data_IF_984535580328
#
_entry.id   IF_984535580328
#
_cell.length_a   1.000
_cell.length_b   1.000
_cell.length_c   1.000
_cell.angle_alpha   90.00
_cell.angle_beta   90.00
_cell.angle_gamma   90.00
#
_symmetry.space_group_name_H-M   'P 1'
#
loop_
_entity.id
_entity.type
_entity.pdbx_description
1 polymer ?
#
# COMPACT_ATOMS: atom_id res chain seq x y z
N UNK A 1 13.81 11.82 26.32
CA UNK A 1 12.18 12.28 25.24
C UNK A 1 12.30 13.36 24.37
N UNK A 2 12.59 13.02 23.30
CA UNK A 2 12.81 14.33 22.01
C UNK A 2 11.61 14.25 22.08
N UNK A 3 11.46 16.44 22.37
CA UNK A 3 9.98 16.76 21.99
C UNK A 3 9.56 16.25 20.61
N UNK A 4 7.85 16.09 20.30
CA UNK A 4 7.30 16.39 18.73
C UNK A 4 7.33 17.27 18.37
N UNK A 5 8.30 17.88 18.00
CA UNK A 5 8.54 19.01 17.47
C UNK A 5 8.54 19.21 15.90
N UNK A 6 7.08 18.66 15.34
CA UNK A 6 7.16 18.51 13.65
C UNK A 6 6.98 20.32 13.14
N UNK A 7 7.21 20.65 12.34
CA UNK A 7 6.90 22.17 11.60
C UNK A 7 5.69 22.18 11.22
N UNK A 8 5.48 23.13 11.55
CA UNK A 8 3.26 23.51 11.06
C UNK A 8 3.05 23.11 9.62
N UNK A 9 3.96 23.21 8.24
CA UNK A 9 3.64 22.53 7.35
C UNK A 9 4.24 21.24 7.44
N UNK A 10 4.77 20.91 7.81
CA UNK A 10 5.03 19.10 7.83
C UNK A 10 3.45 18.25 8.54
N UNK A 11 4.00 19.36 9.78
CA UNK A 11 2.23 18.38 10.06
C UNK A 11 0.79 18.66 9.38
N UNK A 12 0.60 19.77 8.66
CA UNK A 12 -0.27 19.88 8.11
C UNK A 12 0.16 18.81 6.52
N UNK A 13 0.69 18.34 5.95
CA UNK A 13 1.24 17.72 5.55
C UNK A 13 1.14 16.01 5.60
N UNK A 14 1.37 16.17 6.68
CA UNK A 14 1.01 14.95 7.34
C UNK A 14 -0.18 14.39 7.69
N UNK A 15 -1.04 15.01 8.30
CA UNK A 15 -2.51 15.25 8.27
C UNK A 15 -3.56 15.02 7.18
N UNK A 16 -3.09 16.01 5.73
CA UNK A 16 -3.26 15.86 4.65
C UNK A 16 -3.21 14.31 3.82
N UNK A 17 -1.62 13.31 4.11
CA UNK A 17 -2.15 12.16 3.87
C UNK A 17 -2.77 11.27 4.53
N UNK A 18 -2.97 11.43 5.66
CA UNK A 18 -4.12 10.84 6.52
C UNK A 18 -5.77 10.52 6.50
N UNK A 19 -5.74 12.06 6.16
CA UNK A 19 -7.79 12.79 5.17
C UNK A 19 -7.29 11.85 4.03
N UNK A 20 -6.28 12.18 2.97
CA UNK A 20 -6.57 10.76 2.04
C UNK A 20 -7.05 9.93 2.22
N UNK A 21 -6.05 8.95 3.11
CA UNK A 21 -6.38 7.74 3.21
C UNK A 21 -7.57 7.44 3.90
N UNK A 22 -7.83 8.08 4.66
CA UNK A 22 -9.35 7.82 5.25
C UNK A 22 -10.56 7.83 4.39
N UNK A 23 -10.29 8.64 3.52
CA UNK A 23 -11.41 8.83 2.16
C UNK A 23 -11.96 7.20 1.51
N UNK A 24 -10.86 6.41 1.74
CA UNK A 24 -10.33 5.48 1.04
C UNK A 24 -11.37 4.24 1.51
N UNK A 25 -11.15 4.70 3.16
CA UNK A 25 -12.06 3.70 4.10
C UNK A 25 -13.50 3.93 4.61
N UNK A 26 -14.35 4.56 3.24
CA UNK A 26 -15.23 4.63 3.16
C UNK A 26 -15.86 4.75 4.77
N UNK A 27 -15.56 5.78 5.88
CA UNK A 27 -15.87 5.24 7.32
C UNK A 27 -15.90 4.06 7.37
N UNK A 28 -15.11 3.07 7.66
CA UNK A 28 -14.83 2.43 8.19
C UNK A 28 -14.28 2.37 9.27
N UNK A 29 -15.32 2.46 10.24
CA UNK A 29 -14.89 3.11 11.90
C UNK A 29 -13.61 2.00 12.42
N UNK A 30 -13.65 0.77 11.76
CA UNK A 30 -12.94 -0.46 12.49
C UNK A 30 -11.84 -0.01 11.94
N UNK A 31 -11.43 -0.29 11.08
CA UNK A 31 -10.22 0.01 9.90
C UNK A 31 -9.71 1.52 10.22
N UNK A 32 -10.27 2.52 10.72
CA UNK A 32 -9.45 3.67 10.98
C UNK A 32 -9.63 3.82 12.10
N UNK A 33 -10.23 2.81 12.97
CA UNK A 33 -10.02 2.90 14.88
C UNK A 33 -8.59 2.08 14.96
N UNK A 34 -8.78 0.91 13.82
CA UNK A 34 -7.56 0.00 13.86
C UNK A 34 -5.81 0.58 13.41
N UNK A 35 -6.10 1.21 12.23
CA UNK A 35 -4.80 2.29 12.24
C UNK A 35 -4.58 3.11 13.48
N UNK A 36 -5.46 3.56 14.28
CA UNK A 36 -5.03 4.56 15.77
C UNK A 36 -4.87 3.36 16.67
N UNK A 37 -5.62 2.81 16.84
CA UNK A 37 -5.49 1.78 18.00
C UNK A 37 -4.51 0.69 18.25
N UNK A 38 -4.06 0.33 16.83
CA UNK A 38 -3.16 -0.70 16.84
C UNK A 38 -1.98 -0.63 16.35
N UNK A 39 -1.72 1.27 16.34
CA UNK A 39 -0.66 1.71 16.08
C UNK A 39 0.32 1.17 17.35
N UNK A 40 0.44 0.55 17.98
CA UNK A 40 1.38 0.18 19.21
C UNK A 40 2.71 0.49 19.74
N UNK A 41 2.21 1.70 19.88
CA UNK A 41 4.04 1.27 20.46
C UNK A 41 4.45 0.75 22.02
N UNK A 42 5.27 -0.07 21.56
CA UNK A 42 5.43 -1.23 22.55
C UNK A 42 6.43 -0.68 23.59
N UNK A 43 6.27 -0.29 24.39
CA UNK A 43 7.57 0.43 25.24
C UNK A 43 8.56 -1.32 25.88
N UNK A 44 7.80 -1.79 26.17
CA UNK A 44 8.73 -3.50 27.13
C UNK A 44 7.80 -4.71 25.95
N UNK A 45 9.09 -5.69 25.88
CA UNK A 45 9.69 -5.99 25.12
C UNK A 45 8.76 -7.35 25.22
N UNK A 46 7.84 -7.83 26.68
CA UNK A 46 7.57 -9.13 27.13
C UNK A 46 5.75 -9.07 26.51
N UNK A 47 4.74 -8.51 25.74
CA UNK A 47 3.69 -8.49 25.57
C UNK A 47 3.82 -8.30 23.42
N UNK A 48 4.45 -9.37 23.20
CA UNK A 48 4.81 -8.78 21.33
C UNK A 48 4.38 -11.02 21.47
N UNK A 49 3.46 -11.10 21.83
CA UNK A 49 3.19 -12.34 21.48
C UNK A 49 1.94 -12.43 21.28
N UNK A 50 0.89 -11.89 19.49
CA UNK A 50 -0.37 -12.54 19.22
C UNK A 50 0.04 -12.06 17.75
N UNK A 51 -0.57 -12.49 16.82
CA UNK A 51 -0.49 -12.21 15.16
C UNK A 51 -1.33 -10.71 15.06
N UNK A 52 -0.17 -9.89 14.40
CA UNK A 52 -0.41 -8.72 14.54
C UNK A 52 -0.64 -8.22 13.15
N UNK A 53 -1.74 -7.23 12.55
CA UNK A 53 -2.04 -7.02 11.05
C UNK A 53 -1.35 -5.82 10.14
N UNK A 54 -0.59 -5.06 11.34
CA UNK A 54 0.20 -3.93 11.27
C UNK A 54 1.78 -3.94 11.46
N UNK A 55 2.36 -3.26 11.28
CA UNK A 55 3.92 -2.71 11.81
C UNK A 55 3.67 -2.34 12.82
N UNK A 56 5.01 -2.79 13.57
CA UNK A 56 4.95 -2.57 15.01
C UNK A 56 6.66 -1.68 15.41
N UNK A 57 6.10 -0.78 15.90
CA UNK A 57 7.35 -0.05 16.59
C UNK A 57 7.61 -0.20 18.23
N UNK A 58 9.01 -1.01 18.45
CA UNK A 58 9.39 -1.30 19.61
C UNK A 58 10.79 -0.69 20.23
N UNK A 59 10.80 -0.24 21.26
CA UNK A 59 11.88 0.29 21.82
C UNK A 59 12.93 -1.16 22.55
N UNK A 60 14.07 -1.40 22.10
CA UNK A 60 15.04 -2.08 22.31
C UNK A 60 15.52 -1.36 23.80
N UNK A 61 16.40 -2.19 24.16
CA UNK A 61 17.01 -1.96 25.23
C UNK A 61 18.68 -1.19 25.64
N UNK A 62 18.53 -0.96 23.77
CA UNK A 62 20.27 -0.06 23.57
C UNK A 62 19.52 1.59 23.34
N UNK A 63 17.97 1.65 23.67
CA UNK A 63 17.41 2.51 23.08
C UNK A 63 17.11 2.78 21.64
N UNK A 64 17.30 1.98 20.63
CA UNK A 64 17.00 1.78 19.36
C UNK A 64 15.44 1.62 19.32
N UNK A 65 14.70 2.09 18.20
CA UNK A 65 13.78 1.65 17.31
C UNK A 65 14.14 0.38 16.48
N UNK A 66 12.89 -0.59 16.96
CA UNK A 66 13.27 -1.74 16.53
C UNK A 66 11.43 -1.72 15.74
N UNK A 67 11.38 -2.41 14.20
CA UNK A 67 9.89 -2.49 13.47
C UNK A 67 10.21 -4.02 13.27
N UNK A 68 8.63 -4.29 13.94
CA UNK A 68 8.00 -5.50 13.97
C UNK A 68 7.35 -5.74 12.62
N UNK A 69 7.17 -6.53 11.38
CA UNK A 69 6.24 -6.59 9.92
C UNK A 69 5.14 -7.41 10.67
N UNK A 70 3.94 -7.32 9.99
CA UNK A 70 2.49 -8.10 10.36
C UNK A 70 2.64 -9.63 10.13
N UNK A 71 3.89 -9.54 8.98
CA UNK A 71 4.24 -11.14 8.92
C UNK A 71 5.28 -11.97 9.24
N UNK A 72 6.13 -11.04 9.95
CA UNK A 72 6.94 -12.24 10.66
C UNK A 72 7.72 -11.61 12.40
N UNK A 73 7.89 -12.30 12.75
CA UNK A 73 8.30 -12.32 14.33
C UNK A 73 9.64 -11.58 14.76
N UNK A 74 10.75 -11.67 13.25
CA UNK A 74 11.73 -10.50 13.31
C UNK A 74 11.88 -8.99 13.19
N UNK A 75 12.63 -8.82 14.45
CA UNK A 75 13.09 -7.60 14.51
C UNK A 75 14.13 -7.27 14.00
N UNK A 76 13.56 -6.21 13.12
CA UNK A 76 14.52 -5.61 11.71
C UNK A 76 14.88 -3.84 12.87
N UNK A 77 16.22 -3.93 12.69
CA UNK A 77 16.59 -2.16 13.12
C UNK A 77 15.75 -1.02 12.07
N UNK A 78 15.12 -0.15 12.70
CA UNK A 78 14.08 0.37 12.27
C UNK A 78 15.47 1.53 11.32
N UNK A 79 15.26 1.77 10.04
CA UNK A 79 16.09 2.73 9.65
C UNK A 79 16.36 3.76 10.43
N UNK A 80 17.65 4.39 10.15
CA UNK A 80 17.97 5.92 11.37
C UNK A 80 17.89 6.72 10.27
N UNK A 81 16.44 7.29 10.03
CA UNK A 81 16.42 8.23 8.89
C UNK A 81 16.62 9.49 9.76
N UNK A 82 16.27 10.74 9.35
CA UNK A 82 16.27 12.18 10.16
C UNK A 82 14.90 12.52 10.90
N UNK A 83 13.74 11.48 10.56
CA UNK A 83 12.30 11.37 10.40
C UNK A 83 12.12 10.99 12.17
N UNK A 84 11.17 11.16 12.64
CA UNK A 84 10.33 10.44 13.68
C UNK A 84 9.99 8.76 13.61
N UNK A 85 10.99 7.98 14.24
CA UNK A 85 10.39 6.35 13.60
C UNK A 85 8.57 6.40 13.95
N UNK A 86 8.09 6.57 14.70
CA UNK A 86 6.52 6.88 15.43
C UNK A 86 5.83 7.10 13.72
N UNK A 87 5.85 8.71 13.62
CA UNK A 87 5.40 8.78 12.33
C UNK A 87 5.51 7.71 11.30
N UNK A 88 7.05 7.11 10.44
CA UNK A 88 7.36 6.81 9.55
C UNK A 88 6.10 5.08 9.83
N UNK A 89 6.55 4.41 10.79
CA UNK A 89 6.04 3.62 11.21
C UNK A 89 4.02 3.53 10.90
N UNK A 90 3.57 5.07 11.16
CA UNK A 90 1.96 5.47 11.26
C UNK A 90 2.03 5.64 9.36
N UNK A 91 3.14 5.96 8.96
CA UNK A 91 3.15 6.15 7.45
C UNK A 91 2.86 4.79 6.74
N UNK A 92 3.34 3.60 7.04
CA UNK A 92 3.87 2.54 6.48
C UNK A 92 2.39 1.74 7.27
N UNK A 93 1.69 1.50 8.13
CA UNK A 93 0.79 1.07 8.62
C UNK A 93 -0.66 1.88 8.22
N UNK A 94 0.05 3.10 7.63
CA UNK A 94 -1.44 3.59 6.47
C UNK A 94 -1.25 2.84 5.44
N UNK A 95 0.00 2.96 4.48
CA UNK A 95 -0.01 2.17 3.28
C UNK A 95 -0.87 0.85 3.43
N UNK A 96 -0.21 0.26 4.17
CA UNK A 96 -0.27 -1.20 4.37
C UNK A 96 -2.07 -1.53 4.61
N UNK A 97 -2.67 -0.20 5.25
CA UNK A 97 -4.51 -0.70 5.38
C UNK A 97 -4.71 -0.07 4.27
N UNK A 98 -4.77 0.50 3.41
CA UNK A 98 -5.02 1.23 2.02
C UNK A 98 -4.87 -0.17 0.87
N UNK A 99 -3.93 -0.15 0.75
CA UNK A 99 -3.89 -1.58 0.26
C UNK A 99 -4.16 -2.55 0.43
N UNK A 100 -5.17 -2.91 1.63
CA UNK A 100 -5.66 -4.40 2.17
C UNK A 100 -7.23 -4.82 1.00
N UNK A 101 -6.86 -5.70 0.78
CA UNK A 101 -7.54 -6.21 -0.39
C UNK A 101 -9.69 -5.84 -0.31
N UNK A 102 -9.61 -5.97 1.05
CA UNK A 102 -11.23 -5.90 1.72
C UNK A 102 -11.44 -4.08 1.53
N UNK A 103 -10.42 -3.37 1.96
CA UNK A 103 -10.47 -1.57 1.94
C UNK A 103 -10.74 -1.86 0.14
N UNK A 104 -9.86 -2.38 -0.66
CA UNK A 104 -9.98 -2.00 -2.23
C UNK A 104 -11.34 -2.59 -3.06
N UNK A 105 -11.37 -3.66 -2.38
CA UNK A 105 -12.73 -4.65 -3.13
C UNK A 105 -14.16 -3.56 -2.93
N UNK A 106 -14.07 -2.80 -1.97
CA UNK A 106 -15.02 -1.96 -1.68
C UNK A 106 -15.14 -0.44 -2.57
N UNK A 107 -14.43 -0.09 -3.23
CA UNK A 107 -13.85 1.02 -4.13
C UNK A 107 -15.16 0.62 -5.66
N UNK A 108 -15.60 2.06 -5.39
CA UNK A 108 -16.68 1.92 -6.35
C UNK A 108 -16.43 3.38 -7.34
N UNK A 109 -15.16 3.75 -7.61
CA UNK A 109 -14.77 4.67 -8.68
C UNK A 109 -12.75 4.42 -8.11
N UNK A 110 -12.23 3.75 -9.77
CA UNK A 110 -11.25 3.36 -9.88
C UNK A 110 -10.40 4.82 -9.74
N UNK A 111 -10.72 5.39 -10.79
CA UNK A 111 -10.33 6.75 -11.02
C UNK A 111 -10.17 7.82 -9.60
N UNK A 112 -10.83 7.61 -8.91
CA UNK A 112 -10.58 8.31 -7.45
C UNK A 112 -9.80 7.39 -6.46
N UNK A 113 -9.62 6.31 -6.71
CA UNK A 113 -8.63 5.08 -5.83
C UNK A 113 -6.79 5.85 -6.45
N UNK A 114 -6.81 5.73 -8.03
CA UNK A 114 -5.84 5.81 -8.37
C UNK A 114 -5.38 7.53 -8.03
N UNK A 115 -6.29 8.16 -8.19
CA UNK A 115 -5.96 9.50 -7.69
C UNK A 115 -5.51 9.76 -6.13
N UNK A 116 -6.22 8.64 -5.34
CA UNK A 116 -5.80 9.32 -4.04
C UNK A 116 -4.37 8.50 -3.82
N UNK A 117 -4.17 7.45 -4.62
CA UNK A 117 -3.00 6.73 -3.90
C UNK A 117 -1.64 7.83 -4.70
N UNK A 118 -1.98 8.43 -6.10
CA UNK A 118 -1.19 8.95 -6.36
C UNK A 118 -0.76 10.34 -5.63
N UNK A 119 -1.67 10.82 -4.83
CA UNK A 119 -1.69 11.99 -4.06
C UNK A 119 -1.08 11.09 -2.98
N UNK A 120 -1.29 10.97 -2.27
CA UNK A 120 -0.38 10.09 -0.79
C UNK A 120 1.54 9.62 -1.16
N UNK A 121 1.32 9.16 -2.42
CA UNK A 121 2.91 9.06 -2.86
C UNK A 121 3.24 10.25 -2.99
N UNK A 122 3.12 10.64 -3.47
CA UNK A 122 3.41 12.60 -3.91
C UNK A 122 3.55 13.15 -2.56
N UNK A 123 2.92 13.14 -1.83
CA UNK A 123 2.55 13.80 -0.53
C UNK A 123 4.14 13.20 0.57
N UNK A 124 4.15 11.76 0.17
CA UNK A 124 4.94 10.97 1.09
C UNK A 124 6.95 11.31 0.86
N UNK A 125 6.88 11.35 -0.87
CA UNK A 125 7.99 11.82 -1.62
C UNK A 125 8.08 13.35 -1.01
N UNK A 126 7.59 14.14 -0.62
CA UNK A 126 7.87 15.54 -0.18
C UNK A 126 8.05 15.94 1.33
N UNK A 127 8.13 14.89 1.73
CA UNK A 127 8.52 14.60 3.11
C UNK A 127 10.00 14.07 3.71
N UNK A 128 10.85 15.28 3.15
CA UNK A 128 12.58 14.72 2.27
C UNK A 128 13.11 13.66 4.21
N UNK A 129 12.07 14.05 5.25
CA UNK A 129 12.94 13.36 6.54
C UNK A 129 12.79 12.29 6.65
N UNK A 130 11.43 11.98 5.67
CA UNK A 130 10.79 10.55 6.07
C UNK A 130 11.02 8.89 5.48
N UNK A 131 11.50 8.15 5.75
CA UNK A 131 11.79 7.02 5.11
C UNK A 131 10.79 5.83 4.90
N UNK A 132 9.97 6.01 4.21
CA UNK A 132 8.66 4.90 3.94
C UNK A 132 8.71 3.74 3.49
N UNK A 133 9.36 2.71 3.90
CA UNK A 133 9.71 1.54 2.88
C UNK A 133 9.27 0.53 2.17
N UNK A 134 7.95 0.80 2.56
CA UNK A 134 6.69 -0.06 1.65
C UNK A 134 5.83 0.95 0.56
N UNK A 135 6.40 2.48 0.24
CA UNK A 135 5.94 3.20 -0.13
C UNK A 135 5.72 2.86 -1.75
N UNK A 136 6.87 1.91 -2.18
CA UNK A 136 6.97 1.40 -3.59
C UNK A 136 6.31 0.95 -3.92
N UNK A 137 4.75 -0.27 -3.07
CA UNK A 137 3.71 -1.08 -3.09
C UNK A 137 2.54 -0.52 -3.08
N UNK A 138 2.79 0.88 -3.52
CA UNK A 138 1.90 1.22 -4.03
C UNK A 138 1.64 1.55 -5.84
N UNK A 139 2.98 1.43 -5.97
CA UNK A 139 3.26 1.78 -7.42
C UNK A 139 2.68 0.59 -8.58
N UNK A 140 2.99 -0.01 -8.14
CA UNK A 140 2.37 -1.42 -9.42
C UNK A 140 0.46 -1.76 -8.85
N UNK A 141 0.10 -1.11 -7.88
CA UNK A 141 -1.07 -0.99 -8.15
C UNK A 141 -1.66 0.38 -8.59
N UNK A 142 -0.99 1.39 -8.67
CA UNK A 142 -1.55 2.50 -9.07
C UNK A 142 -1.29 2.21 -11.14
N UNK A 143 0.16 1.60 -11.37
CA UNK A 143 -0.30 1.15 -12.88
C UNK A 143 -1.14 -0.10 -12.80
N UNK A 144 -1.47 -0.62 -12.29
CA UNK A 144 -2.55 -1.41 -12.82
C UNK A 144 -3.93 -1.14 -12.46
N UNK A 145 -4.08 -0.21 -11.87
CA UNK A 145 -5.34 0.63 -12.30
C UNK A 145 -5.45 1.32 -13.53
N UNK A 146 -4.39 2.22 -13.85
CA UNK A 146 -4.63 2.81 -15.00
C UNK A 146 -4.50 2.49 -16.12
N UNK A 147 -3.95 0.80 -16.16
CA UNK A 147 -4.23 0.06 -17.32
C UNK A 147 -5.84 -0.26 -17.15
N UNK A 148 -6.06 -1.49 -16.31
CA UNK A 148 -7.63 -1.29 -16.41
C UNK A 148 -8.48 0.39 -16.62
N UNK A 149 -8.16 1.20 -16.23
CA UNK A 149 -9.16 2.17 -17.09
C UNK A 149 -8.62 3.04 -18.29
N UNK A 150 -7.52 2.33 -18.72
CA UNK A 150 -7.37 2.57 -20.09
C UNK A 150 -8.04 1.94 -20.90
N UNK A 151 -7.69 0.51 -20.28
CA UNK A 151 -7.79 -0.86 -21.92
C UNK A 151 -9.51 -0.90 -21.77
N UNK A 152 -10.07 -1.00 -20.66
CA UNK A 152 -11.29 -1.55 -20.66
C UNK A 152 -12.66 -0.48 -20.54
N UNK A 153 -13.97 -1.10 -20.91
CA UNK A 153 -15.28 -0.37 -21.19
C UNK A 153 -15.71 0.16 -19.89
N UNK A 154 -15.48 -1.12 -19.23
CA UNK A 154 -15.88 -1.51 -17.32
C UNK A 154 -14.96 -1.18 -16.44
N UNK A 155 -14.21 -0.51 -16.47
CA UNK A 155 -13.23 -0.88 -15.32
C UNK A 155 -13.53 -1.34 -13.69
N UNK A 156 -14.68 -0.42 -13.49
CA UNK A 156 -14.76 -1.18 -12.07
C UNK A 156 -15.36 -2.86 -12.07
N UNK A 157 -15.92 -3.38 -13.46
CA UNK A 157 -16.35 -4.80 -13.47
C UNK A 157 -14.58 -5.52 -13.46
N UNK A 158 -14.16 -4.97 -14.20
CA UNK A 158 -12.63 -5.76 -14.67
C UNK A 158 -11.70 -5.94 -13.28
N UNK A 159 -11.90 -4.74 -12.60
CA UNK A 159 -11.22 -4.79 -11.73
C UNK A 159 -11.48 -5.34 -10.37
N UNK A 160 -12.63 -5.32 -10.02
CA UNK A 160 -13.54 -6.24 -8.97
C UNK A 160 -12.79 -8.19 -9.16
N UNK A 161 -12.97 -8.31 -10.49
CA UNK A 161 -12.63 -9.44 -11.11
C UNK A 161 -11.13 -9.73 -10.69
N UNK A 162 -9.79 -8.89 -10.95
CA UNK A 162 -8.63 -8.93 -11.13
C UNK A 162 -8.47 -8.57 -9.50
N UNK A 163 -9.07 -7.86 -8.73
CA UNK A 163 -8.80 -7.83 -7.07
C UNK A 163 -9.00 -9.09 -6.56
N UNK A 164 -10.15 -9.80 -6.47
CA UNK A 164 -10.70 -11.29 -6.39
C UNK A 164 -9.59 -12.30 -6.70
N UNK A 165 -9.07 -12.07 -7.83
CA UNK A 165 -7.91 -13.06 -8.68
C UNK A 165 -6.97 -12.75 -7.55
N UNK A 166 -6.27 -11.70 -7.49
CA UNK A 166 -5.10 -11.30 -6.44
C UNK A 166 -5.49 -11.98 -5.16
N UNK A 167 -6.73 -12.06 -4.60
CA UNK A 167 -6.87 -12.69 -3.20
C UNK A 167 -6.70 -13.68 -3.13
N UNK A 168 -7.56 -14.19 -3.32
CA UNK A 168 -7.19 -15.79 -3.75
C UNK A 168 -6.31 -16.09 -4.06
N UNK A 169 -5.22 -15.83 -4.60
CA UNK A 169 -3.91 -16.11 -5.18
C UNK A 169 -3.14 -15.77 -3.82
N UNK A 170 -3.10 -15.69 -2.95
CA UNK A 170 -2.14 -14.53 -2.08
C UNK A 170 -0.40 -14.38 -2.12
N UNK A 171 0.02 -15.55 -3.07
CA UNK A 171 1.26 -15.43 -3.61
C UNK A 171 1.60 -15.24 -4.76
N UNK A 172 1.10 -14.61 -5.31
CA UNK A 172 1.09 -14.17 -7.07
C UNK A 172 2.30 -13.26 -7.67
N UNK A 173 2.92 -12.66 -6.88
CA UNK A 173 3.85 -11.98 -6.90
C UNK A 173 5.26 -12.39 -5.97
N UNK A 174 4.97 -13.89 -6.03
CA UNK A 174 6.09 -14.63 -5.38
C UNK A 174 7.34 -14.82 -6.21
N UNK A 175 6.78 -14.81 -7.91
CA UNK A 175 7.69 -15.55 -8.82
C UNK A 175 7.43 -14.92 -9.94
N UNK A 176 7.98 -14.90 -11.15
CA UNK A 176 8.21 -14.37 -12.35
C UNK A 176 7.10 -15.51 -13.37
N UNK A 177 7.26 -16.55 -12.95
CA UNK A 177 6.31 -17.70 -13.24
C UNK A 177 4.67 -16.95 -13.00
N UNK A 178 4.26 -16.87 -11.74
CA UNK A 178 3.00 -16.28 -11.34
C UNK A 178 2.72 -15.11 -11.42
N UNK A 179 3.88 -14.24 -11.58
CA UNK A 179 3.44 -12.94 -12.44
C UNK A 179 2.82 -12.58 -13.65
N UNK A 180 3.64 -13.69 -14.20
CA UNK A 180 2.81 -14.06 -15.84
C UNK A 180 1.77 -14.24 -16.01
N UNK A 181 1.64 -15.78 -15.10
CA UNK A 181 0.17 -16.12 -15.41
C UNK A 181 -0.73 -15.10 -14.88
N UNK A 182 -0.33 -14.27 -13.95
CA UNK A 182 -1.46 -13.28 -13.43
C UNK A 182 -1.80 -12.22 -14.77
N UNK A 183 -0.94 -11.95 -15.50
CA UNK A 183 -0.91 -10.73 -16.87
C UNK A 183 -1.50 -11.78 -17.55
N UNK A 184 -1.50 -12.86 -17.99
CA UNK A 184 -2.45 -14.00 -19.11
C UNK A 184 -4.16 -13.79 -18.52
N UNK A 185 -4.40 -14.20 -17.07
CA UNK A 185 -5.26 -13.82 -16.34
C UNK A 185 -5.61 -12.50 -16.68
N UNK A 186 -5.13 -10.92 -16.27
CA UNK A 186 -5.59 -9.62 -16.70
C UNK A 186 -5.65 -9.76 -18.05
N UNK A 187 -4.93 -10.24 -19.20
CA UNK A 187 -5.01 -10.29 -20.85
C UNK A 187 -6.62 -10.61 -21.46
N UNK A 188 -6.66 -11.73 -20.43
CA UNK A 188 -7.86 -12.83 -20.50
C UNK A 188 -9.20 -11.22 -20.42
N UNK A 189 -9.30 -10.98 -18.85
CA UNK A 189 -10.35 -10.10 -18.92
C UNK A 189 -10.34 -8.97 -19.53
N UNK A 190 -9.28 -8.17 -20.22
CA UNK A 190 -9.31 -7.32 -20.42
C UNK A 190 -10.37 -7.13 -21.93
N UNK A 191 -9.69 -8.33 -22.69
CA UNK A 191 -10.02 -8.63 -24.43
C UNK A 191 -11.68 -9.18 -24.05
N UNK A 192 -12.17 -9.86 -22.94
CA UNK A 192 -13.58 -9.29 -22.76
C UNK A 192 -14.98 -8.33 -22.59
N UNK A 193 -13.70 -7.21 -22.75
CA UNK A 193 -14.58 -5.72 -22.45
C UNK A 193 -13.63 -4.77 -22.57
N UNK A 194 -13.05 -4.84 -24.12
CA UNK A 194 -12.41 -4.03 -24.77
C UNK A 194 -12.36 -3.49 -26.43
N UNK A 195 -12.96 -2.55 -26.59
CA UNK A 195 -12.56 -1.90 -28.33
C UNK A 195 -11.61 -1.29 -28.58
N UNK A 196 -10.13 -1.82 -27.80
CA UNK A 196 -8.91 -1.59 -28.30
C UNK A 196 -8.57 -2.69 -29.34
N UNK A 197 -7.37 -2.27 -29.88
CA UNK A 197 -6.56 -3.12 -30.80
C UNK A 197 -5.56 -3.96 -29.73
N UNK A 198 -5.32 -4.79 -30.37
CA UNK A 198 -5.05 -6.34 -29.63
C UNK A 198 -3.41 -5.80 -29.40
N UNK A 199 -2.39 -4.98 -30.72
CA UNK A 199 -1.19 -4.60 -29.99
C UNK A 199 -0.89 -3.34 -29.23
N UNK A 200 -2.12 -2.37 -29.06
CA UNK A 200 -2.69 -1.80 -27.73
C UNK A 200 -1.83 -2.06 -26.37
N UNK A 201 -2.88 -2.99 -26.74
CA UNK A 201 -3.31 -4.28 -25.27
C UNK A 201 -1.88 -4.47 -25.12
N UNK A 202 -1.41 -5.46 -25.60
CA UNK A 202 -0.40 -6.01 -25.56
C UNK A 202 0.77 -5.70 -25.01
N UNK A 203 1.76 -4.29 -25.80
CA UNK A 203 2.16 -3.35 -25.14
C UNK A 203 1.56 -2.97 -23.84
N UNK A 204 0.90 -2.65 -24.00
CA UNK A 204 0.33 -2.01 -22.38
C UNK A 204 0.38 -2.65 -21.23
N UNK A 205 0.28 -4.19 -21.21
CA UNK A 205 0.79 -5.11 -20.41
C UNK A 205 1.98 -5.70 -20.52
N UNK A 206 2.66 -5.59 -21.62
CA UNK A 206 4.11 -6.09 -21.52
C UNK A 206 4.97 -4.50 -20.65
N UNK A 207 4.02 -3.78 -20.84
CA UNK A 207 4.79 -2.52 -19.66
C UNK A 207 4.97 -3.10 -18.46
N UNK A 208 3.37 -3.37 -17.94
CA UNK A 208 2.75 -3.61 -16.79
C UNK A 208 3.53 -4.30 -15.92
N UNK A 209 3.49 -5.81 -16.62
CA UNK A 209 4.74 -7.20 -16.72
C UNK A 209 6.19 -6.53 -16.16
N UNK A 210 6.93 -6.03 -17.06
CA UNK A 210 8.24 -6.05 -16.68
C UNK A 210 7.96 -5.16 -15.11
N UNK A 211 7.44 -3.76 -14.95
CA UNK A 211 6.95 -3.10 -13.60
C UNK A 211 7.05 -4.21 -12.42
N UNK A 212 6.29 -5.10 -12.66
CA UNK A 212 5.76 -6.27 -12.14
C UNK A 212 7.02 -6.97 -11.25
N UNK A 213 7.42 -7.00 -12.30
CA UNK A 213 8.78 -7.86 -12.31
C UNK A 213 9.72 -7.31 -11.90
N UNK A 214 9.72 -5.82 -11.69
CA UNK A 214 11.17 -4.94 -11.43
C UNK A 214 10.74 -5.07 -9.79
N UNK A 215 9.71 -4.53 -9.08
CA UNK A 215 8.88 -4.27 -7.99
C UNK A 215 8.95 -5.81 -7.33
N UNK A 216 8.69 -6.53 -7.25
CA UNK A 216 7.90 -8.25 -6.99
C UNK A 216 9.22 -9.54 -7.19
#
# INVERSE_FOLDING_TARGET
>A
MKYFLVYRTELLQLLQIFENGACLLNNDKYAMMSLIDESNFVIEEKNVAEQRNLFTLVLGDDNQYNQISPQSSEKILFDQSDGDPLIENSLMNLIHTITHFNIIQNCNDITNLSTIYNRIVQSIKSLDRYSVNNLEELQPLISLLQVIEMLTNNPLKTFRSVIRYISTNINIFQSCQLIHEFIQFLRGEIYQDSDRDDQSIDRTLTKLEAELLRNW
#
